data_IF_409015028577
#
_entry.id   IF_409015028577
#
_cell.length_a   1.000
_cell.length_b   1.000
_cell.length_c   1.000
_cell.angle_alpha   90.00
_cell.angle_beta   90.00
_cell.angle_gamma   90.00
#
_symmetry.space_group_name_H-M   'P 1'
#
loop_
_entity.id
_entity.type
_entity.pdbx_description
1 polymer ?
#
# COMPACT_ATOMS: atom_id res chain seq x y z
N UNK A 1 -15.84 -2.85 28.22
CA UNK A 1 -16.50 -2.54 27.24
C UNK A 1 -15.49 -2.23 25.63
N UNK A 2 -14.38 -3.19 25.35
CA UNK A 2 -13.55 -3.23 24.18
C UNK A 2 -14.41 -2.59 23.00
N UNK A 3 -13.44 -1.26 22.51
CA UNK A 3 -13.77 -0.59 21.58
C UNK A 3 -13.33 -1.77 20.47
N UNK A 4 -14.69 -1.92 19.68
CA UNK A 4 -14.42 -2.56 18.37
C UNK A 4 -13.55 -1.68 17.35
N UNK A 5 -12.54 -2.45 17.21
CA UNK A 5 -11.68 -1.48 16.18
C UNK A 5 -12.33 -1.51 15.45
N UNK A 6 -12.98 -0.82 14.76
CA UNK A 6 -13.53 -0.19 13.29
C UNK A 6 -12.37 -0.69 12.33
N UNK A 7 -12.23 -1.45 11.84
CA UNK A 7 -11.22 -2.08 10.64
C UNK A 7 -11.35 -1.33 9.81
N UNK A 8 -10.35 -0.35 9.83
CA UNK A 8 -10.46 0.54 8.29
C UNK A 8 -11.08 -0.21 7.36
N UNK A 9 -11.58 0.28 6.47
CA UNK A 9 -12.41 -0.17 5.26
C UNK A 9 -11.60 -0.59 4.35
N UNK A 10 -10.62 -1.06 4.48
CA UNK A 10 -9.31 -1.54 3.34
C UNK A 10 -10.68 -2.39 1.99
N UNK A 11 -10.35 -2.06 0.83
CA UNK A 11 -10.48 -2.84 0.10
C UNK A 11 -10.15 -4.57 0.48
N UNK A 12 -11.20 -5.00 -0.25
CA UNK A 12 -11.68 -7.04 0.03
C UNK A 12 -10.15 -7.40 -0.38
N UNK A 13 -9.72 -8.29 0.07
CA UNK A 13 -8.05 -8.73 -1.06
C UNK A 13 -8.50 -9.18 -2.34
N UNK A 14 -7.22 -8.40 -3.19
CA UNK A 14 -7.64 -8.72 -4.24
C UNK A 14 -6.65 -9.75 -4.63
N UNK A 15 -7.25 -11.26 -4.73
CA UNK A 15 -7.40 -12.19 -5.06
C UNK A 15 -6.97 -12.61 -6.20
N UNK A 16 -7.71 -12.39 -7.21
CA UNK A 16 -6.84 -12.03 -8.57
C UNK A 16 -5.50 -11.83 -9.32
N UNK A 17 -5.29 -10.55 -8.31
CA UNK A 17 -3.81 -9.69 -8.73
C UNK A 17 -2.67 -10.49 -7.98
N UNK A 18 -3.01 -11.07 -6.64
CA UNK A 18 -2.57 -12.15 -6.16
C UNK A 18 -1.88 -13.80 -6.89
N UNK A 19 -2.72 -14.08 -7.37
CA UNK A 19 -2.34 -14.67 -8.07
C UNK A 19 -1.90 -15.14 -9.14
N UNK A 20 -1.96 -13.79 -10.39
CA UNK A 20 -1.26 -13.48 -11.16
C UNK A 20 0.38 -13.47 -11.06
N UNK A 21 0.25 -12.68 -10.26
CA UNK A 21 1.24 -11.99 -9.22
C UNK A 21 2.43 -13.22 -8.55
N UNK A 22 1.54 -14.33 -8.43
CA UNK A 22 2.42 -15.72 -7.66
C UNK A 22 2.60 -16.64 -8.85
N UNK A 23 1.81 -16.55 -10.02
CA UNK A 23 1.74 -17.53 -10.93
C UNK A 23 3.01 -17.10 -11.56
N UNK A 24 3.33 -15.32 -12.21
CA UNK A 24 4.25 -14.74 -12.41
C UNK A 24 5.35 -15.04 -12.05
N UNK A 25 5.79 -15.22 -10.32
CA UNK A 25 6.61 -15.23 -9.61
C UNK A 25 7.49 -17.02 -10.15
N UNK A 26 6.50 -17.82 -10.05
CA UNK A 26 6.72 -19.91 -10.34
C UNK A 26 6.91 -19.36 -11.78
N UNK A 27 6.44 -19.13 -12.66
CA UNK A 27 6.96 -18.90 -14.02
C UNK A 27 8.42 -18.43 -14.14
N UNK A 28 8.69 -17.14 -13.79
CA UNK A 28 9.73 -16.33 -13.82
C UNK A 28 10.32 -15.46 -12.45
N UNK A 29 10.97 -16.12 -12.13
CA UNK A 29 11.25 -15.34 -10.71
C UNK A 29 11.98 -14.32 -10.85
N UNK A 30 12.94 -14.02 -11.48
CA UNK A 30 13.51 -12.48 -11.89
C UNK A 30 12.37 -11.50 -12.37
N UNK A 31 11.42 -12.05 -12.96
CA UNK A 31 10.40 -11.50 -13.49
C UNK A 31 9.33 -10.95 -12.47
N UNK A 32 9.21 -11.94 -11.82
CA UNK A 32 7.93 -12.10 -10.79
C UNK A 32 8.57 -10.69 -9.66
N UNK A 33 10.18 -11.40 -9.50
CA UNK A 33 10.68 -10.46 -8.55
C UNK A 33 10.95 -8.55 -8.60
N UNK A 34 11.17 -9.13 -9.48
CA UNK A 34 10.83 -7.17 -10.41
C UNK A 34 9.75 -6.50 -10.32
N UNK A 35 8.76 -7.58 -10.71
CA UNK A 35 7.24 -7.01 -10.44
C UNK A 35 6.92 -6.12 -8.91
N UNK A 36 7.01 -7.62 -7.64
CA UNK A 36 7.07 -7.18 -6.68
C UNK A 36 7.34 -5.80 -6.44
N UNK A 37 9.11 -6.15 -6.40
CA UNK A 37 10.17 -4.84 -6.34
C UNK A 37 9.92 -3.98 -6.66
N UNK A 38 8.83 -3.59 -7.86
CA UNK A 38 8.53 -1.56 -8.64
C UNK A 38 7.21 -1.68 -7.95
N UNK A 39 6.32 -2.79 -6.55
CA UNK A 39 5.52 -2.86 -6.32
C UNK A 39 3.92 -1.77 -7.09
N UNK A 40 4.45 -1.45 -8.61
CA UNK A 40 3.46 -0.31 -8.90
C UNK A 40 2.00 -1.50 -8.88
N UNK A 41 1.47 -2.51 -9.40
CA UNK A 41 0.59 -3.15 -9.60
C UNK A 41 -0.34 -3.23 -8.48
N UNK A 42 -0.16 -3.07 -6.67
CA UNK A 42 -0.73 -2.93 -5.84
C UNK A 42 -0.47 -1.40 -5.71
N UNK A 43 0.17 -0.67 -5.75
CA UNK A 43 0.46 0.74 -5.58
C UNK A 43 -0.39 1.57 -6.44
N UNK A 44 -1.13 1.36 -7.20
CA UNK A 44 -2.06 1.78 -8.41
C UNK A 44 -3.36 1.13 -7.72
N UNK A 45 -3.64 -0.29 -7.45
CA UNK A 45 -4.66 -0.28 -6.96
C UNK A 45 -5.21 0.08 -5.74
N UNK A 46 -4.35 0.53 -4.77
CA UNK A 46 -4.36 1.38 -3.98
C UNK A 46 -4.85 2.58 -3.56
N UNK A 47 -3.73 3.34 -4.61
CA UNK A 47 -3.80 4.81 -5.27
C UNK A 47 -5.05 4.79 -5.13
N UNK A 48 -6.17 4.16 -6.06
CA UNK A 48 -7.61 4.71 -6.78
C UNK A 48 -8.34 5.00 -5.46
N UNK A 49 -8.19 3.92 -3.95
CA UNK A 49 -8.96 4.19 -3.36
C UNK A 49 -8.64 5.23 -1.98
N UNK A 50 -7.32 5.59 -2.24
CA UNK A 50 -6.50 6.55 -1.27
C UNK A 50 -6.44 7.79 -1.82
N UNK A 51 -6.02 7.94 -2.92
CA UNK A 51 -5.68 9.45 -3.24
C UNK A 51 -6.72 10.68 -2.94
N UNK A 52 -7.77 10.60 -2.76
CA UNK A 52 -8.83 11.85 -2.57
C UNK A 52 -7.87 11.98 -0.74
N UNK A 53 -7.99 11.27 -0.32
CA UNK A 53 -7.67 11.89 0.86
C UNK A 53 -6.01 12.04 0.90
N UNK A 54 -5.09 11.26 0.57
CA UNK A 54 -3.64 11.87 0.37
C UNK A 54 -2.91 13.01 -0.75
N UNK A 55 -4.19 12.99 -1.33
CA UNK A 55 -3.77 14.18 -2.28
C UNK A 55 -4.17 15.60 -0.99
N UNK A 56 -5.06 15.52 -0.95
CA UNK A 56 -5.76 16.72 0.47
C UNK A 56 -4.82 16.63 1.48
N UNK A 57 -4.57 15.96 1.64
CA UNK A 57 -2.66 15.36 2.28
C UNK A 57 -1.37 15.99 2.25
N UNK A 58 -1.14 16.75 1.13
CA UNK A 58 0.05 16.67 0.54
C UNK A 58 1.00 15.65 -0.13
N UNK A 59 0.39 14.49 0.10
CA UNK A 59 0.49 13.00 -0.85
C UNK A 59 0.82 12.47 -2.40
N UNK A 60 1.08 13.12 -3.15
CA UNK A 60 1.59 12.56 -4.62
C UNK A 60 1.64 11.47 -4.88
N UNK A 61 1.15 10.74 -6.14
CA UNK A 61 1.01 9.14 -6.33
C UNK A 61 3.20 8.86 -6.77
N UNK A 62 3.51 9.77 -6.83
CA UNK A 62 4.88 9.21 -6.92
C UNK A 62 5.53 8.93 -5.69
N UNK A 63 5.30 9.89 -4.83
CA UNK A 63 5.65 9.41 -3.55
C UNK A 63 5.07 8.67 -2.51
N UNK A 64 3.95 8.22 -2.95
CA UNK A 64 3.29 7.04 -2.59
C UNK A 64 3.92 5.42 -3.19
N UNK A 65 4.50 5.81 -4.55
CA UNK A 65 4.90 4.69 -4.97
C UNK A 65 6.56 4.28 -4.17
N UNK A 66 7.16 5.03 -4.19
CA UNK A 66 8.10 5.39 -3.37
C UNK A 66 8.35 4.81 -2.17
N UNK A 67 7.07 5.24 -1.50
CA UNK A 67 6.82 4.29 -0.07
C UNK A 67 6.31 2.89 -0.58
N UNK A 68 5.67 2.47 -1.36
CA UNK A 68 5.31 1.02 -1.49
C UNK A 68 6.75 0.44 -2.31
N UNK A 69 7.42 0.68 -3.20
CA UNK A 69 8.66 0.02 -3.18
C UNK A 69 9.32 -0.25 -2.05
N UNK A 70 9.78 0.64 -1.30
CA UNK A 70 10.24 0.48 -0.19
C UNK A 70 9.60 -0.37 1.17
N UNK A 71 8.49 -1.17 0.76
CA UNK A 71 7.81 -2.10 1.29
C UNK A 71 7.57 -3.43 0.50
N UNK A 72 7.79 -3.40 -0.20
CA UNK A 72 8.13 -4.62 -1.39
C UNK A 72 8.46 -6.11 -0.84
N UNK A 73 9.67 -5.96 0.28
CA UNK A 73 9.53 -7.40 1.07
C UNK A 73 8.09 -8.00 1.52
N UNK A 74 7.24 -6.70 2.18
CA UNK A 74 6.37 -7.34 2.69
C UNK A 74 5.07 -7.44 1.99
N UNK A 75 5.55 -6.72 0.64
CA UNK A 75 4.04 -7.22 -0.51
C UNK A 75 4.67 -8.75 -0.96
N UNK A 76 5.77 -9.07 -0.99
CA UNK A 76 6.21 -10.60 -1.42
C UNK A 76 5.41 -11.66 -0.50
N UNK A 77 5.82 -11.24 0.74
CA UNK A 77 5.05 -11.85 2.01
C UNK A 77 3.77 -12.47 2.00
N UNK A 78 2.70 -11.63 1.13
CA UNK A 78 1.77 -11.82 0.84
C UNK A 78 1.31 -12.21 -0.21
N UNK A 79 2.02 -12.09 -1.37
CA UNK A 79 2.13 -12.46 -2.59
C UNK A 79 2.19 -13.83 -2.39
N UNK A 80 2.65 -14.30 -1.41
CA UNK A 80 3.69 -15.91 -1.60
C UNK A 80 2.35 -16.92 -0.18
N UNK A 81 1.74 -15.87 0.10
CA UNK A 81 0.49 -16.39 1.12
C UNK A 81 1.05 -16.87 2.29
N UNK A 82 2.52 -16.00 3.00
CA UNK A 82 2.81 -16.07 4.49
C UNK A 82 2.46 -14.71 5.09
N UNK A 83 1.81 -14.07 4.63
CA UNK A 83 0.95 -12.51 4.88
C UNK A 83 -0.46 -12.06 4.40
N UNK A 84 -1.16 -11.87 5.67
CA UNK A 84 -2.63 -11.96 5.31
C UNK A 84 -2.76 -10.33 4.48
N UNK A 85 -4.01 -10.42 3.76
CA UNK A 85 -3.76 -8.87 3.02
C UNK A 85 -4.26 -8.14 4.06
N UNK A 86 -5.16 -8.04 5.08
CA UNK A 86 -5.02 -6.96 6.38
C UNK A 86 -4.26 -6.29 6.95
N UNK A 87 -3.40 -7.04 6.76
CA UNK A 87 -1.94 -7.14 7.80
C UNK A 87 -1.09 -6.44 6.94
N UNK A 88 -0.94 -6.67 5.22
CA UNK A 88 -0.18 -5.85 4.77
C UNK A 88 -0.46 -4.40 4.32
N UNK A 89 -1.66 -4.57 3.86
CA UNK A 89 -2.52 -2.73 3.55
C UNK A 89 -2.37 -1.70 4.67
N UNK A 90 -2.84 -2.65 5.99
CA UNK A 90 -2.65 -1.86 6.78
C UNK A 90 -1.20 -1.44 7.33
N UNK A 91 0.42 -2.00 7.13
CA UNK A 91 1.12 -1.99 7.26
C UNK A 91 1.60 -0.94 6.41
N UNK A 92 1.06 -0.94 4.83
CA UNK A 92 1.47 0.11 4.04
C UNK A 92 0.67 1.36 4.34
N UNK A 93 -0.66 1.41 5.09
CA UNK A 93 -1.36 2.86 5.46
C UNK A 93 -0.44 3.57 6.38
N UNK A 94 0.17 2.70 7.49
CA UNK A 94 0.47 3.26 8.34
C UNK A 94 1.62 3.62 8.13
N UNK A 95 2.62 3.24 7.14
CA UNK A 95 3.81 3.87 6.63
C UNK A 95 4.00 4.71 5.88
N UNK A 96 2.62 5.05 5.13
CA UNK A 96 2.10 6.20 4.66
C UNK A 96 2.26 7.41 5.58
N UNK A 97 0.73 7.14 6.28
CA UNK A 97 0.47 8.10 7.44
C UNK A 97 1.39 8.93 8.20
N UNK A 98 2.92 7.98 8.72
CA UNK A 98 3.97 8.42 9.14
C UNK A 98 4.63 9.45 8.12
N UNK A 99 4.42 9.27 7.01
CA UNK A 99 5.21 10.11 5.57
C UNK A 99 4.31 11.26 5.30
N UNK A 100 3.14 11.11 5.76
CA UNK A 100 2.73 12.55 4.88
C UNK A 100 3.32 13.76 6.09
N UNK A 101 3.47 14.82 4.49
CA UNK A 101 3.08 15.96 5.62
C UNK A 101 2.91 16.76 6.50
N UNK A 102 3.79 17.33 7.68
CA UNK A 102 3.23 17.87 8.94
C UNK A 102 2.13 18.77 8.17
N UNK A 103 1.02 18.47 8.60
CA UNK A 103 0.11 19.78 7.96
C UNK A 103 0.96 21.24 8.54
N UNK A 104 1.35 21.81 7.60
CA UNK A 104 1.77 23.37 7.57
C UNK A 104 0.74 24.01 8.47
N UNK A 105 0.83 24.11 9.79
CA UNK A 105 -0.02 24.73 10.21
C UNK A 105 -0.33 26.29 9.92
N UNK A 106 -1.39 26.60 8.94
CA UNK A 106 -1.34 27.70 8.67
C UNK A 106 -1.61 28.78 9.59
N UNK A 107 -0.91 29.57 10.46
CA UNK A 107 -1.21 30.07 11.66
C UNK A 107 -1.48 31.51 10.22
N UNK A 108 -2.44 31.83 9.62
CA UNK A 108 -2.59 33.34 9.25
C UNK A 108 -2.71 34.23 11.28
N UNK A 109 -1.82 34.69 10.96
CA UNK A 109 -1.05 35.94 11.72
C UNK A 109 -2.24 37.12 10.80
N UNK A 110 -2.94 37.36 11.37
CA UNK A 110 -4.36 39.13 11.00
C UNK A 110 -3.19 39.98 11.97
#
# INVERSE_FOLDING_TARGET
MARAQEKPLLREEPVELRAETRALLEESPEEGSRLIGDAAFVADLLWEDWRGTLERQGMGRDRFLEIARGYADELRLWVVGERPWDHCAAGLAGRVQRRLPAAKAIHAEV
#
